data_IF_968644914805
#
_entry.id   IF_968644914805
#
_cell.length_a   1.000
_cell.length_b   1.000
_cell.length_c   1.000
_cell.angle_alpha   90.00
_cell.angle_beta   90.00
_cell.angle_gamma   90.00
#
_symmetry.space_group_name_H-M   'P 1'
#
loop_
_entity.id
_entity.type
_entity.pdbx_description
1 polymer ?
#
# COMPACT_ATOMS: atom_id res chain seq x y z
N UNK A 1 26.29 -9.24 10.26
CA UNK A 1 24.88 -8.07 10.14
C UNK A 1 24.73 -8.34 8.75
N UNK A 2 24.25 -9.87 8.03
CA UNK A 2 24.07 -9.80 6.73
C UNK A 2 23.06 -10.60 6.42
N UNK A 3 22.11 -11.82 7.46
CA UNK A 3 20.98 -12.16 6.88
C UNK A 3 19.68 -11.74 6.50
N UNK A 4 19.79 -10.28 6.81
CA UNK A 4 18.66 -9.45 6.58
C UNK A 4 18.55 -8.55 5.59
N UNK A 5 19.36 -8.45 4.91
CA UNK A 5 19.39 -7.86 3.41
C UNK A 5 19.18 -8.81 2.35
N UNK A 6 19.53 -10.08 2.51
CA UNK A 6 19.38 -11.03 1.40
C UNK A 6 17.92 -11.25 1.92
N UNK A 7 17.72 -11.29 2.93
CA UNK A 7 15.98 -11.39 3.15
C UNK A 7 15.38 -10.55 2.58
N UNK A 8 15.12 -9.51 2.97
CA UNK A 8 14.54 -8.08 2.46
C UNK A 8 14.52 -7.98 0.77
N UNK A 9 15.80 -8.47 0.48
CA UNK A 9 15.64 -8.32 -1.22
C UNK A 9 15.23 -9.59 -1.79
N UNK A 10 15.12 -10.64 -1.28
CA UNK A 10 14.21 -11.39 -1.64
C UNK A 10 12.89 -11.50 -1.58
N UNK A 11 12.34 -11.16 -0.56
CA UNK A 11 10.75 -10.37 -0.60
C UNK A 11 10.51 -9.10 -1.10
N UNK A 12 11.50 -8.43 -1.66
CA UNK A 12 11.46 -7.53 -2.32
C UNK A 12 10.92 -7.71 -3.76
N UNK A 13 11.84 -8.84 -4.25
CA UNK A 13 11.69 -9.34 -5.76
C UNK A 13 10.31 -10.10 -5.37
N UNK A 14 10.40 -10.82 -4.52
CA UNK A 14 8.78 -11.85 -5.01
C UNK A 14 7.41 -10.85 -4.70
N UNK A 15 7.31 -9.56 -3.96
CA UNK A 15 6.06 -8.90 -4.27
C UNK A 15 6.38 -7.99 -5.26
N UNK A 16 7.50 -7.70 -5.96
CA UNK A 16 7.47 -6.74 -7.34
C UNK A 16 7.18 -7.64 -8.43
N UNK A 17 7.59 -8.82 -8.32
CA UNK A 17 7.64 -10.04 -9.72
C UNK A 17 5.69 -9.76 -10.35
N UNK A 18 5.89 -9.73 -11.19
CA UNK A 18 4.42 -9.82 -11.94
C UNK A 18 3.20 -10.98 -11.43
N UNK A 19 2.29 -10.72 -11.89
CA UNK A 19 1.37 -11.88 -11.04
C UNK A 19 1.46 -12.99 -12.05
N UNK A 20 1.56 -12.66 -13.63
CA UNK A 20 1.92 -13.80 -14.15
C UNK A 20 2.98 -15.14 -14.38
N UNK A 21 4.26 -14.05 -13.28
CA UNK A 21 5.91 -14.35 -12.95
C UNK A 21 4.99 -16.13 -12.19
N UNK A 22 5.29 -17.02 -12.12
CA UNK A 22 5.43 -18.53 -11.11
C UNK A 22 6.54 -18.84 -10.88
N UNK A 23 6.41 -18.07 -9.57
CA UNK A 23 6.91 -18.12 -8.13
C UNK A 23 6.94 -20.03 -7.70
N UNK A 24 8.04 -20.65 -7.45
CA UNK A 24 7.93 -22.24 -7.41
C UNK A 24 7.68 -22.12 -5.90
N UNK A 25 7.20 -23.19 -5.81
CA UNK A 25 6.87 -23.48 -4.07
C UNK A 25 7.70 -23.85 -3.55
N UNK A 26 9.20 -23.61 -3.37
CA UNK A 26 10.52 -23.89 -3.45
C UNK A 26 11.14 -22.58 -2.77
N UNK A 27 10.81 -21.88 -4.04
CA UNK A 27 11.14 -20.03 -2.93
C UNK A 27 10.48 -20.10 -2.23
N UNK A 28 8.90 -20.71 -2.18
CA UNK A 28 8.56 -19.64 -0.90
C UNK A 28 8.40 -19.94 0.20
N UNK A 29 8.84 -21.47 0.27
CA UNK A 29 9.28 -22.14 1.45
C UNK A 29 10.79 -22.00 1.86
N UNK A 30 11.40 -21.47 0.99
CA UNK A 30 12.63 -20.52 1.50
C UNK A 30 12.98 -19.62 1.93
N UNK A 31 11.99 -18.95 2.28
CA UNK A 31 11.14 -17.75 2.64
C UNK A 31 10.43 -17.95 4.24
N UNK A 32 9.57 -18.92 4.22
CA UNK A 32 9.01 -19.45 5.23
C UNK A 32 7.54 -19.22 4.93
N UNK A 33 7.43 -18.68 3.93
CA UNK A 33 5.91 -18.23 3.16
C UNK A 33 5.21 -19.71 2.44
N UNK A 34 3.79 -19.58 2.59
CA UNK A 34 2.58 -20.09 1.71
C UNK A 34 2.28 -19.51 0.49
N UNK A 35 1.60 -20.13 -0.46
CA UNK A 35 1.27 -19.68 -1.81
C UNK A 35 -0.51 -18.49 -0.83
N UNK A 36 -0.92 -18.88 0.14
CA UNK A 36 -1.76 -18.16 0.94
C UNK A 36 -0.97 -16.86 1.36
N UNK A 37 -0.03 -16.83 1.55
CA UNK A 37 0.62 -15.28 2.12
C UNK A 37 1.39 -14.61 1.20
N UNK A 38 2.22 -15.49 0.29
CA UNK A 38 1.98 -14.69 -1.12
C UNK A 38 1.19 -13.94 -2.01
N UNK A 39 -0.11 -14.82 -2.21
CA UNK A 39 -1.57 -14.11 -2.18
C UNK A 39 -1.57 -12.66 -1.40
N UNK A 40 -1.74 -13.15 -0.23
CA UNK A 40 -2.28 -11.82 0.81
C UNK A 40 -1.02 -11.02 0.87
N UNK A 41 0.54 -10.87 0.31
CA UNK A 41 1.31 -10.17 0.12
C UNK A 41 1.32 -9.59 -1.25
N UNK A 42 0.42 -9.73 -2.18
CA UNK A 42 -0.23 -9.50 -3.52
C UNK A 42 -1.15 -9.00 -3.41
N UNK A 43 -1.92 -9.32 -2.54
CA UNK A 43 -3.45 -8.24 -2.07
C UNK A 43 -3.30 -7.15 -1.94
N UNK A 44 -2.33 -6.66 -1.03
CA UNK A 44 -1.68 -5.16 -1.24
C UNK A 44 -2.42 -4.97 -2.63
N UNK A 45 -3.47 -3.92 -2.63
CA UNK A 45 -4.07 -3.44 -3.56
C UNK A 45 -3.57 -2.22 -4.65
N UNK A 46 -2.91 -2.91 -5.93
CA UNK A 46 -2.49 -2.42 -7.25
C UNK A 46 -2.30 -0.20 -6.04
N UNK A 47 -1.16 0.27 -6.40
CA UNK A 47 -0.68 1.82 -6.15
C UNK A 47 -1.71 2.24 -4.88
N UNK A 48 -1.86 1.29 -3.84
CA UNK A 48 -2.93 1.98 -2.84
C UNK A 48 -1.87 2.66 -2.04
N UNK A 49 -0.23 3.08 -2.11
CA UNK A 49 0.38 3.79 -1.74
C UNK A 49 0.48 4.59 -2.28
N UNK A 50 0.79 5.23 -3.24
CA UNK A 50 0.22 6.18 -4.37
C UNK A 50 -1.08 7.01 -4.09
N UNK A 51 -2.17 6.10 -4.16
CA UNK A 51 -3.50 6.38 -3.53
C UNK A 51 -3.61 7.13 -2.36
N UNK A 52 -3.04 6.94 -1.42
CA UNK A 52 -3.01 7.03 -0.03
C UNK A 52 -2.28 8.54 -0.12
N UNK A 53 -0.92 8.78 -0.10
CA UNK A 53 -0.13 10.17 -0.26
C UNK A 53 -0.83 10.74 -0.86
N UNK A 54 -1.67 10.83 -2.62
CA UNK A 54 -2.21 11.60 -3.27
C UNK A 54 -3.72 12.11 -2.59
N UNK A 55 -4.41 11.26 -1.91
CA UNK A 55 -5.48 11.73 -1.09
C UNK A 55 -5.23 12.45 0.09
N UNK A 56 -4.08 11.90 0.99
CA UNK A 56 -3.59 12.49 1.79
C UNK A 56 -3.05 14.32 1.39
N UNK A 57 -2.30 14.38 0.61
CA UNK A 57 -1.95 15.71 0.05
C UNK A 57 -3.22 16.29 0.31
N UNK A 58 -4.67 15.98 -0.10
CA UNK A 58 -5.76 16.86 -0.93
C UNK A 58 -6.71 16.98 1.13
N UNK A 59 -5.82 16.91 2.00
CA UNK A 59 -6.12 16.81 3.10
C UNK A 59 -5.27 17.93 3.54
N UNK A 60 -4.24 18.06 3.04
CA UNK A 60 -2.83 19.08 3.56
C UNK A 60 -2.02 18.41 4.24
N UNK A 61 -1.81 16.74 4.30
CA UNK A 61 -0.67 15.99 4.45
C UNK A 61 0.49 15.74 3.34
N UNK A 62 1.57 15.93 3.96
CA UNK A 62 2.77 15.26 3.48
C UNK A 62 2.85 13.83 3.80
N UNK A 63 3.97 13.28 2.98
CA UNK A 63 4.30 11.80 3.48
C UNK A 63 4.97 11.56 4.35
N UNK A 64 5.58 12.85 5.12
CA UNK A 64 6.50 13.15 6.06
C UNK A 64 5.58 13.07 7.47
N UNK A 65 4.64 13.67 7.36
CA UNK A 65 3.35 13.54 8.11
C UNK A 65 3.22 12.25 8.66
N UNK A 66 2.74 11.53 7.29
CA UNK A 66 2.16 10.11 7.30
C UNK A 66 3.05 9.41 8.37
N UNK A 67 5.09 9.33 8.04
CA UNK A 67 5.81 8.52 8.47
C UNK A 67 5.91 8.80 9.73
N UNK A 68 5.58 9.85 9.94
CA UNK A 68 5.61 10.22 11.74
C UNK A 68 4.87 9.56 12.43
N UNK A 69 3.57 8.63 11.29
CA UNK A 69 2.62 7.98 12.58
C UNK A 69 2.61 6.60 11.97
N UNK A 70 4.23 5.77 11.80
CA UNK A 70 3.84 4.68 11.53
C UNK A 70 3.06 3.36 11.59
N UNK A 71 2.43 3.75 12.43
CA UNK A 71 1.17 2.38 13.71
C UNK A 71 -0.05 2.97 12.93
N UNK A 72 -0.45 3.76 11.73
CA UNK A 72 -1.49 4.23 11.38
C UNK A 72 -1.04 3.53 9.56
N UNK A 73 0.16 3.02 9.71
CA UNK A 73 0.21 2.40 8.10
C UNK A 73 -0.62 1.19 7.35
N UNK A 74 -0.38 0.35 8.61
CA UNK A 74 -1.73 -0.82 7.95
C UNK A 74 -2.76 -0.46 7.99
N UNK A 75 -3.55 0.48 8.92
CA UNK A 75 -4.93 0.84 8.71
C UNK A 75 -5.28 1.49 7.45
N UNK A 76 -4.40 2.51 7.10
CA UNK A 76 -4.54 3.71 5.91
C UNK A 76 -4.32 2.11 4.50
N UNK A 77 -3.42 1.33 4.92
CA UNK A 77 -2.92 0.54 3.54
C UNK A 77 -4.44 -0.46 3.77
N UNK A 78 -5.35 -1.21 4.28
CA UNK A 78 -5.99 -1.85 5.12
C UNK A 78 -7.30 -1.36 4.36
N UNK A 79 -7.75 -0.52 4.91
CA UNK A 79 -9.04 0.98 4.83
C UNK A 79 -8.41 1.08 2.54
N UNK A 80 -7.91 1.53 2.57
CA UNK A 80 -6.89 2.18 1.24
C UNK A 80 -7.84 0.74 0.28
N UNK A 81 -6.91 -0.57 0.54
CA UNK A 81 -6.56 -1.71 -0.29
C UNK A 81 -8.28 -2.32 -0.94
N UNK A 82 -9.01 -2.02 0.30
CA UNK A 82 -10.25 -2.65 0.22
C UNK A 82 -11.73 -1.65 -0.22
N UNK A 83 -11.29 -0.26 -0.26
CA UNK A 83 -12.23 0.42 -0.94
C UNK A 83 -12.63 0.08 -2.42
N UNK A 84 -14.10 0.48 -3.10
CA UNK A 84 -14.33 0.39 -3.75
C UNK A 84 -14.14 1.46 -4.96
N UNK A 85 -13.28 2.33 -4.32
CA UNK A 85 -13.18 3.97 -4.96
C UNK A 85 -11.49 3.79 -5.84
N UNK A 86 -11.09 2.48 -6.12
CA UNK A 86 -9.21 2.78 -6.48
C UNK A 86 -9.12 2.60 -7.74
N UNK A 87 -9.98 2.51 -9.20
CA UNK A 87 -9.96 2.56 -10.22
C UNK A 87 -10.64 4.15 -10.24
N UNK A 88 -11.49 4.81 -9.61
CA UNK A 88 -11.63 6.39 -9.65
C UNK A 88 -10.43 7.35 -9.31
N UNK A 89 -9.56 6.87 -8.28
CA UNK A 89 -8.50 7.53 -7.46
C UNK A 89 -7.19 7.55 -8.74
N UNK A 90 -7.30 6.24 -9.05
CA UNK A 90 -6.01 5.91 -10.40
C UNK A 90 -6.06 7.07 -11.80
N UNK A 91 -7.50 7.04 -11.75
CA UNK A 91 -7.77 7.66 -13.41
C UNK A 91 -7.75 8.87 -13.09
N UNK A 92 -8.37 9.74 -11.50
CA UNK A 92 -8.00 10.91 -11.03
C UNK A 92 -6.76 11.80 -10.89
N UNK A 93 -5.81 10.85 -10.41
CA UNK A 93 -4.58 10.40 -10.09
C UNK A 93 -3.60 11.23 -11.98
N UNK A 94 -4.03 9.97 -12.52
CA UNK A 94 -3.16 10.48 -13.98
C UNK A 94 -3.78 11.50 -14.75
N UNK A 95 -5.09 11.78 -14.67
CA UNK A 95 -5.28 12.82 -15.21
C UNK A 95 -5.41 13.88 -14.55
N UNK A 96 -4.60 14.09 -13.28
CA UNK A 96 -4.23 15.31 -12.34
C UNK A 96 -5.58 15.94 -11.52
N UNK A 97 -6.76 14.97 -11.93
CA UNK A 97 -7.90 15.68 -11.27
C UNK A 97 -7.97 15.21 -10.02
N UNK A 98 -9.53 16.39 -9.33
CA UNK A 98 -9.42 15.97 -7.96
C UNK A 98 -9.54 14.47 -7.78
N UNK A 99 -9.44 14.22 -6.21
CA UNK A 99 -9.68 13.04 -5.69
C UNK A 99 -10.89 12.72 -4.92
N UNK A 100 -11.81 11.63 -5.25
CA UNK A 100 -13.50 11.68 -4.15
C UNK A 100 -12.94 11.50 -2.84
N UNK A 101 -12.83 12.76 -2.20
CA UNK A 101 -12.87 12.79 -0.52
C UNK A 101 -13.74 12.77 -0.01
N UNK A 102 -14.83 12.49 -0.30
CA UNK A 102 -16.09 12.66 0.40
C UNK A 102 -16.62 10.73 0.23
N UNK A 103 -15.55 10.18 -0.26
CA UNK A 103 -15.63 8.75 -0.46
C UNK A 103 -14.47 8.02 0.10
N UNK A 104 -13.77 8.82 0.66
CA UNK A 104 -12.34 7.77 1.24
C UNK A 104 -12.90 7.30 2.20
N UNK A 105 -12.56 6.30 2.80
CA UNK A 105 -12.09 5.90 3.98
C UNK A 105 -11.79 6.06 5.15
N UNK A 106 -10.41 6.61 4.76
CA UNK A 106 -9.59 7.61 5.44
C UNK A 106 -9.43 8.37 5.81
N UNK A 107 -10.93 9.29 5.22
CA UNK A 107 -10.94 10.82 5.44
C UNK A 107 -10.83 11.02 6.79
N UNK A 108 -11.58 9.76 7.58
CA UNK A 108 -11.51 10.61 9.11
C UNK A 108 -9.80 10.69 9.74
N UNK A 109 -9.01 9.49 9.25
CA UNK A 109 -7.63 9.31 9.49
C UNK A 109 -6.91 10.61 9.24
N UNK A 110 -7.11 11.19 7.77
CA UNK A 110 -6.51 12.28 8.01
C UNK A 110 -6.79 13.68 8.22
N UNK A 111 -8.05 13.76 8.83
CA UNK A 111 -8.33 15.07 9.86
C UNK A 111 -7.68 15.07 10.83
N UNK A 112 -7.52 13.52 11.29
CA UNK A 112 -7.29 13.91 12.95
C UNK A 112 -5.99 13.71 12.83
N UNK A 113 -4.89 13.41 11.99
CA UNK A 113 -3.67 14.00 11.26
C UNK A 113 -3.85 15.41 11.27
N UNK A 114 -3.83 16.12 10.92
CA UNK A 114 -4.19 17.67 10.69
C UNK A 114 -4.68 18.20 12.06
N UNK A 115 -5.53 17.97 12.80
CA UNK A 115 -5.64 18.94 14.06
C UNK A 115 -5.12 18.26 15.42
N UNK A 116 -4.43 17.46 14.87
CA UNK A 116 -3.05 16.94 16.28
C UNK A 116 -1.70 17.55 16.23
#
# INVERSE_FOLDING_TARGET
>A
MSGYTDFFQKIARIVSTPRDENLSDRELSDLGLSRADLAMLRLGAPQARERILAMAGQFGLTEADLNAHPELGLELAEKCGHCLQAETCRDAIRARARLPQGKCPNAGIYRALLDG
#
